data_IF_135140660886
#
_entry.id   IF_135140660886
#
_cell.length_a   1.000
_cell.length_b   1.000
_cell.length_c   1.000
_cell.angle_alpha   90.00
_cell.angle_beta   90.00
_cell.angle_gamma   90.00
#
_symmetry.space_group_name_H-M   'P 1'
#
loop_
_entity.id
_entity.type
_entity.pdbx_description
1 polymer ?
#
# COMPACT_ATOMS: atom_id res chain seq x y z
N UNK A 1 1.89 -17.48 11.38
CA UNK A 1 2.59 -17.44 10.02
C UNK A 1 1.28 -16.09 9.03
N UNK A 2 2.17 -15.47 8.68
CA UNK A 2 1.86 -14.38 7.84
C UNK A 2 1.84 -14.76 6.59
N UNK A 3 0.58 -14.97 5.74
CA UNK A 3 0.49 -15.23 4.69
C UNK A 3 0.03 -14.30 3.50
N UNK A 4 0.66 -13.84 2.51
CA UNK A 4 0.11 -12.57 1.96
C UNK A 4 0.84 -12.30 0.37
N UNK A 5 0.85 -11.66 -0.65
CA UNK A 5 1.75 -11.20 -1.45
C UNK A 5 2.56 -10.61 -1.41
N UNK A 6 3.99 -10.01 -0.52
CA UNK A 6 4.55 -9.08 -0.36
C UNK A 6 5.00 -7.60 -0.96
N UNK A 7 4.54 -7.32 -2.16
CA UNK A 7 4.52 -6.20 -2.33
C UNK A 7 3.13 -5.36 -1.88
N UNK A 8 2.08 -5.60 -1.37
CA UNK A 8 0.65 -5.77 -0.83
C UNK A 8 0.32 -5.75 0.34
N UNK A 9 1.62 -6.54 1.62
CA UNK A 9 1.58 -6.37 2.92
C UNK A 9 1.75 -5.16 3.44
N UNK A 10 1.34 -4.24 4.15
CA UNK A 10 1.50 -3.33 4.69
C UNK A 10 2.69 -3.53 6.47
N UNK A 11 3.52 -2.18 5.91
CA UNK A 11 4.77 -2.53 7.00
C UNK A 11 4.88 -2.90 8.70
N UNK A 12 3.35 -2.73 9.39
CA UNK A 12 3.49 -2.98 10.29
C UNK A 12 2.77 -4.46 10.31
N UNK A 13 2.55 -5.50 9.44
CA UNK A 13 1.82 -6.87 9.40
C UNK A 13 3.45 -7.61 8.98
N UNK A 14 4.20 -6.98 8.47
CA UNK A 14 5.39 -7.32 8.47
C UNK A 14 6.24 -7.53 9.53
N UNK A 15 5.73 -6.37 10.66
CA UNK A 15 6.18 -6.88 12.24
C UNK A 15 5.40 -7.52 12.94
N UNK A 16 4.61 -7.73 12.78
CA UNK A 16 3.92 -8.72 13.53
C UNK A 16 2.73 -8.23 14.32
N UNK A 17 2.30 -6.65 14.40
CA UNK A 17 0.96 -5.90 14.31
C UNK A 17 -0.21 -6.61 13.68
N UNK A 18 -1.38 -6.55 13.76
CA UNK A 18 -2.93 -6.64 13.27
C UNK A 18 -3.23 -6.44 11.86
N UNK A 19 -3.60 -7.29 11.11
CA UNK A 19 -4.21 -6.74 9.47
C UNK A 19 -4.86 -5.75 9.08
N UNK A 20 -4.40 -4.63 8.53
CA UNK A 20 -5.13 -3.33 8.08
C UNK A 20 -5.62 -3.59 6.60
N UNK A 21 -6.67 -3.68 5.61
CA UNK A 21 -6.28 -4.21 4.93
C UNK A 21 -6.97 -2.83 3.74
N UNK A 22 -5.29 -2.78 3.08
CA UNK A 22 -5.16 -1.71 2.11
C UNK A 22 -4.87 -2.21 0.89
N UNK A 23 -6.01 -2.79 -0.25
CA UNK A 23 -5.90 -3.31 -0.87
C UNK A 23 -6.32 -2.97 -2.04
N UNK A 24 -6.25 -2.76 -3.46
CA UNK A 24 -6.52 -2.85 -4.72
C UNK A 24 -7.14 -1.72 -5.47
N UNK A 25 -6.70 -1.00 -5.11
CA UNK A 25 -6.34 0.90 -5.77
C UNK A 25 -5.89 0.86 -7.30
N UNK A 26 -4.57 0.28 -7.45
CA UNK A 26 -3.74 0.33 -8.74
C UNK A 26 -3.64 -0.72 -9.91
N UNK A 27 -4.35 -1.56 -9.91
CA UNK A 27 -4.15 -2.60 -10.78
C UNK A 27 -2.91 -3.35 -11.44
N UNK A 28 -1.63 -2.17 -10.79
CA UNK A 28 -0.09 -2.58 -10.95
C UNK A 28 0.28 -3.69 -9.92
N UNK A 29 0.67 -4.63 -10.41
CA UNK A 29 1.98 -5.14 -9.06
C UNK A 29 2.93 -4.20 -8.76
N UNK A 30 3.17 -4.17 -7.16
CA UNK A 30 4.01 -2.40 -6.84
C UNK A 30 5.46 -3.96 -6.86
N UNK A 31 6.36 -3.12 -6.92
CA UNK A 31 7.70 -3.45 -7.44
C UNK A 31 8.23 -4.66 -8.16
N UNK A 32 7.41 -4.97 -9.81
CA UNK A 32 7.63 -5.78 -10.42
C UNK A 32 9.23 -6.24 -11.18
N UNK A 33 9.54 -5.23 -11.01
CA UNK A 33 11.15 -4.97 -11.32
C UNK A 33 11.90 -5.17 -10.18
N UNK A 34 11.67 -6.01 -8.76
CA UNK A 34 12.70 -6.04 -8.10
C UNK A 34 12.08 -7.60 -7.46
N UNK A 35 13.18 -8.12 -6.90
CA UNK A 35 13.09 -9.81 -6.44
C UNK A 35 12.14 -9.85 -4.90
N UNK A 36 10.75 -10.22 -4.91
CA UNK A 36 10.33 -10.06 -3.63
C UNK A 36 11.16 -11.01 -2.21
N UNK A 37 11.81 -10.29 -1.63
CA UNK A 37 13.02 -10.75 -0.84
C UNK A 37 12.89 -10.15 0.16
N UNK A 38 13.46 -10.61 1.21
CA UNK A 38 14.07 -9.80 2.44
C UNK A 38 14.37 -8.45 2.65
N UNK A 39 14.98 -8.67 1.72
CA UNK A 39 15.26 -6.99 1.57
C UNK A 39 14.57 -6.08 0.77
N UNK A 40 13.56 -6.47 -0.06
CA UNK A 40 12.58 -5.79 -0.24
C UNK A 40 11.65 -5.51 0.70
N UNK A 41 11.24 -6.76 2.00
CA UNK A 41 10.44 -6.42 3.29
C UNK A 41 11.18 -5.52 3.83
N UNK A 42 12.46 -5.30 4.17
CA UNK A 42 13.08 -4.39 5.08
C UNK A 42 12.91 -3.25 4.49
N UNK A 43 12.89 -2.83 3.03
CA UNK A 43 12.77 -1.38 2.41
C UNK A 43 11.51 -0.97 2.86
N UNK A 44 10.57 -2.04 2.52
CA UNK A 44 9.00 -1.31 2.79
C UNK A 44 9.03 -0.93 4.23
N UNK A 45 9.60 -1.51 5.46
CA UNK A 45 9.56 -1.50 6.28
C UNK A 45 10.50 -0.12 6.91
N UNK A 46 11.19 0.65 6.09
CA UNK A 46 11.62 1.06 6.38
C UNK A 46 11.05 2.40 5.77
N UNK A 47 10.03 2.44 5.09
CA UNK A 47 9.10 3.48 3.93
C UNK A 47 9.42 3.99 2.40
N UNK A 48 9.65 2.61 1.93
CA UNK A 48 9.99 2.35 0.41
C UNK A 48 8.78 2.44 0.23
N UNK A 49 8.62 3.21 -1.14
CA UNK A 49 6.98 2.44 -1.70
C UNK A 49 7.11 2.82 -3.15
N UNK A 50 6.08 2.23 -3.82
CA UNK A 50 6.30 1.92 -5.38
C UNK A 50 6.01 3.24 -6.02
N UNK A 51 7.10 3.32 -6.96
CA UNK A 51 6.63 4.50 -8.33
C UNK A 51 4.99 4.49 -8.75
N UNK A 52 4.36 5.92 -8.38
CA UNK A 52 3.53 5.89 -8.75
C UNK A 52 3.86 6.70 -10.57
N UNK A 53 2.88 6.29 -11.45
CA UNK A 53 3.17 6.02 -13.04
C UNK A 53 2.50 7.58 -13.32
N UNK A 54 2.98 8.57 -14.42
CA UNK A 54 2.62 9.58 -14.41
C UNK A 54 0.82 9.65 -15.10
N UNK A 55 0.47 8.83 -15.42
CA UNK A 55 -0.59 8.56 -16.03
C UNK A 55 -1.95 8.33 -15.28
N UNK A 56 -1.95 8.65 -13.85
CA UNK A 56 -2.86 8.82 -13.18
C UNK A 56 -3.53 10.14 -12.68
N UNK A 57 -4.99 9.98 -12.52
CA UNK A 57 -5.44 11.18 -12.45
C UNK A 57 -4.70 11.76 -10.66
N UNK A 58 -4.57 13.20 -10.47
CA UNK A 58 -4.08 13.31 -9.07
C UNK A 58 -5.18 13.47 -7.92
N UNK A 59 -6.10 13.11 -8.03
CA UNK A 59 -6.99 12.50 -7.02
C UNK A 59 -6.91 10.91 -6.61
N UNK A 60 -6.36 10.06 -7.26
CA UNK A 60 -6.35 8.93 -7.33
C UNK A 60 -4.58 8.99 -6.77
N UNK A 61 -3.52 10.05 -7.50
CA UNK A 61 -2.54 9.95 -6.38
C UNK A 61 -2.59 10.79 -4.73
N UNK A 62 -3.27 11.12 -4.64
CA UNK A 62 -3.69 11.89 -3.40
C UNK A 62 -4.07 10.42 -2.66
N UNK A 63 -4.89 9.62 -2.96
CA UNK A 63 -5.44 8.54 -2.34
C UNK A 63 -4.69 7.48 -2.00
N UNK A 64 -3.88 7.28 -3.06
CA UNK A 64 -3.08 6.26 -2.39
C UNK A 64 -1.55 6.74 -1.46
N UNK A 65 -1.00 8.01 -1.38
CA UNK A 65 -0.87 8.72 -0.89
C UNK A 65 -1.12 8.13 1.00
N UNK A 66 -2.29 8.72 1.11
CA UNK A 66 -2.57 8.53 1.93
C UNK A 66 -3.32 7.35 2.64
N UNK A 67 -3.22 6.16 1.60
CA UNK A 67 -3.40 4.57 1.82
C UNK A 67 -2.48 4.17 2.17
N UNK A 68 -1.18 4.75 2.19
CA UNK A 68 0.24 4.29 2.59
C UNK A 68 0.86 4.90 3.56
N UNK A 69 0.42 5.94 4.38
CA UNK A 69 0.82 6.61 5.48
C UNK A 69 1.34 5.50 6.45
N UNK A 70 2.60 5.77 7.00
CA UNK A 70 3.12 5.42 8.19
C UNK A 70 2.24 4.98 9.35
N UNK A 71 1.54 6.27 9.63
CA UNK A 71 0.61 5.73 10.56
C UNK A 71 -0.34 5.10 10.43
N UNK A 72 -1.16 4.17 10.50
CA UNK A 72 -2.18 3.45 10.60
C UNK A 72 -3.65 4.33 10.74
N UNK A 73 -3.60 4.58 11.50
CA UNK A 73 -4.50 5.63 12.26
C UNK A 73 -5.14 6.87 10.77
N UNK A 74 -4.27 7.78 10.19
CA UNK A 74 -4.52 8.21 8.99
C UNK A 74 -4.62 7.57 8.10
N UNK A 75 -4.64 6.24 7.73
CA UNK A 75 -5.29 5.73 6.55
C UNK A 75 -6.80 5.59 6.20
N UNK A 76 -7.47 5.91 5.20
CA UNK A 76 -8.95 5.94 5.15
C UNK A 76 -9.12 4.24 5.27
N UNK A 77 -10.65 4.35 5.78
CA UNK A 77 -11.02 3.34 5.97
C UNK A 77 -11.70 2.78 4.35
N UNK A 78 -11.83 1.29 3.85
CA UNK A 78 -12.56 1.03 2.39
C UNK A 78 -13.98 1.53 2.36
N UNK A 79 -14.48 2.41 3.39
CA UNK A 79 -15.89 3.25 3.35
C UNK A 79 -15.65 4.04 2.70
N UNK A 80 -15.10 4.79 3.55
CA UNK A 80 -14.23 6.54 3.11
C UNK A 80 -13.75 6.26 1.70
N UNK A 81 -12.82 5.44 0.96
CA UNK A 81 -12.68 4.82 -0.23
C UNK A 81 -13.59 5.17 -1.46
N UNK A 82 -14.64 4.18 -0.61
CA UNK A 82 -15.75 4.35 -1.76
C UNK A 82 -16.04 5.07 -1.61
N UNK A 83 -17.03 5.96 -0.86
CA UNK A 83 -17.24 7.50 -0.89
C UNK A 83 -16.59 7.88 -1.56
N UNK A 84 -15.01 8.02 -1.70
CA UNK A 84 -14.59 9.30 -2.25
C UNK A 84 -14.40 8.95 -3.80
N UNK A 85 -14.51 7.15 -4.69
CA UNK A 85 -14.20 7.05 -5.95
C UNK A 85 -16.44 7.10 -6.46
N UNK A 86 -17.13 6.46 -5.48
CA UNK A 86 -18.42 6.85 -6.28
C UNK A 86 -18.97 8.55 -6.34
N UNK A 87 -18.20 9.76 -6.27
CA UNK A 87 -18.70 10.94 -6.50
C UNK A 87 -17.79 11.41 -7.71
#
# INVERSE_FOLDING_TARGET
>A
DIYGVLPFVAPEVLRGQPYSLAKLLAGITPFNNEAHDFKLALSICKGKRPKIIDNIPQCYISLIRKCWDKDPSKRPTALEIKKLIEN
#
